data_IF_948522486319
#
_entry.id   IF_948522486319
#
_cell.length_a   1.000
_cell.length_b   1.000
_cell.length_c   1.000
_cell.angle_alpha   90.00
_cell.angle_beta   90.00
_cell.angle_gamma   90.00
#
_symmetry.space_group_name_H-M   'P 1'
#
loop_
_entity.id
_entity.type
_entity.pdbx_description
1 polymer ?
#
# COMPACT_ATOMS: atom_id res chain seq x y z
N UNK A 1 -6.04 -14.04 35.00
CA UNK A 1 -5.58 -12.21 34.27
C UNK A 1 -6.58 -12.04 32.71
N UNK A 2 -7.07 -11.47 32.46
CA UNK A 2 -7.17 -11.37 31.29
C UNK A 2 -6.57 -10.46 30.74
N UNK A 3 -6.27 -10.36 29.18
CA UNK A 3 -5.30 -9.62 28.64
C UNK A 3 -5.59 -8.20 28.17
N UNK A 4 -4.93 -7.29 28.12
CA UNK A 4 -5.32 -5.85 28.21
C UNK A 4 -5.99 -6.03 26.55
N UNK A 5 -6.94 -5.23 26.48
CA UNK A 5 -7.59 -5.11 25.12
C UNK A 5 -6.93 -4.16 24.27
N UNK A 6 -5.89 -5.30 23.37
CA UNK A 6 -5.53 -4.00 22.19
C UNK A 6 -6.17 -3.76 21.32
N UNK A 7 -7.65 -2.85 22.14
CA UNK A 7 -8.58 -2.41 21.07
C UNK A 7 -8.67 -1.08 21.07
N UNK A 8 -7.87 -0.36 19.47
CA UNK A 8 -8.03 0.79 19.43
C UNK A 8 -5.81 1.67 19.64
N UNK A 9 -5.18 0.40 19.04
CA UNK A 9 -3.55 1.44 18.49
C UNK A 9 -4.16 2.06 17.58
N UNK A 10 -5.30 1.89 16.60
CA UNK A 10 -5.28 2.75 15.79
C UNK A 10 -5.69 4.11 15.88
N UNK A 11 -6.44 4.55 16.61
CA UNK A 11 -6.62 5.93 17.37
C UNK A 11 -5.80 7.34 17.23
N UNK A 12 -4.77 6.83 16.31
CA UNK A 12 -3.77 8.41 16.28
C UNK A 12 -3.41 8.70 15.06
N UNK A 13 -4.11 8.11 13.93
CA UNK A 13 -4.11 8.76 12.83
C UNK A 13 -5.30 8.96 12.28
N UNK A 14 -5.17 10.90 12.29
CA UNK A 14 -6.51 11.38 11.62
C UNK A 14 -6.46 10.80 10.10
N UNK A 15 -7.70 10.66 9.38
CA UNK A 15 -8.09 10.32 8.18
C UNK A 15 -7.88 9.04 7.30
N UNK A 16 -7.70 7.48 8.51
CA UNK A 16 -8.60 6.59 7.85
C UNK A 16 -9.77 6.27 8.32
N UNK A 17 -10.44 5.64 7.66
CA UNK A 17 -11.47 4.99 8.30
C UNK A 17 -11.25 3.52 9.33
N UNK A 18 -12.64 2.77 9.83
CA UNK A 18 -12.37 2.14 10.99
C UNK A 18 -12.41 0.61 9.40
N UNK A 19 -11.29 0.14 9.89
CA UNK A 19 -11.42 -1.50 9.40
C UNK A 19 -12.29 -2.54 10.06
N UNK A 20 -12.80 -3.49 9.41
CA UNK A 20 -13.04 -5.09 10.05
C UNK A 20 -12.19 -5.91 10.03
N UNK A 21 -12.52 -6.77 10.96
CA UNK A 21 -11.57 -7.63 11.40
C UNK A 21 -11.03 -9.21 9.97
N UNK A 22 -12.32 -8.75 8.80
CA UNK A 22 -11.38 -9.24 7.46
C UNK A 22 -10.15 -8.20 6.58
N UNK A 23 -10.73 -6.72 6.94
CA UNK A 23 -10.05 -6.31 6.11
C UNK A 23 -8.58 -6.02 6.69
N UNK A 24 -8.65 -5.98 7.93
CA UNK A 24 -6.98 -6.03 8.85
C UNK A 24 -6.78 -7.49 8.34
N UNK A 25 -7.37 -8.99 7.91
CA UNK A 25 -6.51 -9.93 7.80
C UNK A 25 -6.46 -9.76 6.42
N UNK A 26 -7.22 -9.23 5.41
CA UNK A 26 -6.81 -9.18 3.94
C UNK A 26 -5.35 -7.95 4.01
N UNK A 27 -5.01 -7.20 4.57
CA UNK A 27 -4.15 -6.59 4.68
C UNK A 27 -2.52 -7.43 5.06
N UNK A 28 -2.62 -8.03 6.53
CA UNK A 28 -2.16 -8.71 6.75
C UNK A 28 -1.41 -9.83 6.09
N UNK A 29 -2.32 -10.43 4.88
CA UNK A 29 -2.14 -11.30 4.08
C UNK A 29 -0.92 -10.72 2.81
N UNK A 30 -1.56 -9.27 2.41
CA UNK A 30 -1.01 -8.54 1.69
C UNK A 30 0.70 -8.45 1.93
N UNK A 31 0.72 -7.77 3.07
CA UNK A 31 2.08 -7.98 3.76
C UNK A 31 2.84 -9.10 4.04
N UNK A 32 2.54 -10.40 3.94
CA UNK A 32 2.49 -11.09 3.84
C UNK A 32 3.45 -11.62 2.63
N UNK A 33 2.59 -11.55 1.46
CA UNK A 33 3.15 -11.74 0.27
C UNK A 33 4.44 -10.75 -0.02
N UNK A 34 3.99 -9.41 -0.09
CA UNK A 34 5.04 -8.51 -0.58
C UNK A 34 6.31 -8.70 0.29
N UNK A 35 6.13 -8.87 1.80
CA UNK A 35 7.59 -9.71 2.00
C UNK A 35 8.01 -10.52 1.45
N UNK A 36 7.67 -11.70 1.43
CA UNK A 36 8.38 -12.67 0.41
C UNK A 36 8.91 -12.33 -1.19
N UNK A 37 7.98 -11.62 -1.82
CA UNK A 37 7.96 -11.13 -3.23
C UNK A 37 9.69 -10.35 -3.10
N UNK A 38 9.70 -8.98 -2.05
CA UNK A 38 10.33 -8.35 -1.35
C UNK A 38 11.59 -9.26 -1.50
N UNK A 39 11.95 -10.40 -0.92
CA UNK A 39 13.24 -11.03 -0.47
C UNK A 39 13.25 -11.76 -2.11
N UNK A 40 12.70 -12.66 -3.11
CA UNK A 40 12.53 -12.95 -4.08
C UNK A 40 13.40 -11.81 -4.91
N UNK A 41 12.95 -11.25 -5.33
CA UNK A 41 13.55 -9.69 -5.76
C UNK A 41 15.62 -8.91 -5.17
N UNK A 42 15.07 -9.23 -3.79
CA UNK A 42 16.77 -8.93 -3.28
C UNK A 42 17.74 -10.40 -3.62
N UNK A 43 16.91 -11.83 -3.47
CA UNK A 43 17.96 -12.91 -3.94
C UNK A 43 17.82 -13.11 -5.42
N UNK A 44 17.34 -12.19 -6.57
CA UNK A 44 17.88 -12.06 -7.49
C UNK A 44 18.82 -11.30 -8.02
N UNK A 45 19.01 -9.99 -7.32
CA UNK A 45 19.32 -9.02 -7.36
C UNK A 45 21.09 -9.39 -7.04
N UNK A 46 20.92 -10.29 -5.76
CA UNK A 46 22.66 -10.78 -5.29
C UNK A 46 23.25 -11.51 -6.47
N UNK A 47 22.06 -12.49 -7.39
CA UNK A 47 22.78 -13.48 -7.84
C UNK A 47 23.01 -12.80 -9.56
N UNK A 48 22.37 -11.43 -9.41
CA UNK A 48 22.59 -10.98 -10.79
C UNK A 48 24.09 -10.87 -11.22
N UNK A 49 24.71 -11.24 -12.44
CA UNK A 49 26.01 -11.04 -12.80
C UNK A 49 26.29 -10.17 -14.00
N UNK A 50 25.37 -8.80 -13.92
CA UNK A 50 25.47 -7.93 -14.76
C UNK A 50 24.47 -6.71 -14.25
N UNK A 51 25.36 -5.39 -14.51
CA UNK A 51 23.92 -3.88 -13.91
C UNK A 51 23.30 -3.99 -14.46
N UNK A 52 22.94 -4.25 -15.20
CA UNK A 52 21.83 -4.26 -16.08
C UNK A 52 20.50 -5.27 -15.11
N UNK A 53 21.12 -6.86 -15.33
CA UNK A 53 20.53 -7.27 -14.31
C UNK A 53 19.91 -6.54 -12.78
N UNK A 54 20.83 -6.29 -12.21
CA UNK A 54 20.78 -5.77 -10.68
C UNK A 54 19.91 -4.70 -11.08
N UNK A 55 19.88 -3.79 -11.64
CA UNK A 55 18.91 -2.69 -12.27
C UNK A 55 17.36 -2.90 -12.00
N UNK A 56 17.08 -4.34 -13.33
CA UNK A 56 15.69 -4.90 -13.46
C UNK A 56 14.89 -4.95 -12.00
N UNK A 57 16.03 -5.95 -11.30
CA UNK A 57 15.81 -6.88 -9.84
C UNK A 57 15.68 -5.46 -8.92
N UNK A 58 16.16 -4.08 -8.89
CA UNK A 58 15.73 -3.23 -8.02
C UNK A 58 14.23 -2.75 -8.23
N UNK A 59 14.46 -2.35 -10.41
CA UNK A 59 13.05 -2.09 -10.33
C UNK A 59 11.45 -2.77 -10.31
N UNK A 60 12.30 -4.38 -10.93
CA UNK A 60 10.80 -5.18 -9.95
C UNK A 60 10.61 -4.86 -8.91
N UNK A 61 11.39 -4.99 -7.53
CA UNK A 61 10.99 -4.46 -6.25
C UNK A 61 10.18 -3.15 -6.18
N UNK A 62 10.73 -1.88 -6.73
CA UNK A 62 10.02 -0.59 -6.73
C UNK A 62 8.44 -0.77 -7.37
N UNK A 63 8.47 -1.49 -8.32
CA UNK A 63 7.07 -1.85 -8.69
C UNK A 63 6.03 -2.28 -7.93
N UNK A 64 6.58 -3.40 -7.90
CA UNK A 64 5.83 -4.57 -6.92
C UNK A 64 5.49 -3.87 -5.35
N UNK A 65 6.61 -3.29 -4.71
CA UNK A 65 6.65 -2.36 -3.29
C UNK A 65 5.22 -1.56 -3.81
N UNK A 66 4.89 -0.60 -4.93
CA UNK A 66 4.37 0.25 -5.47
C UNK A 66 2.74 -0.72 -5.63
N UNK A 67 2.41 -1.61 -6.83
CA UNK A 67 1.37 -2.35 -6.75
C UNK A 67 0.77 -2.15 -5.19
N UNK A 68 1.69 -2.99 -4.35
CA UNK A 68 1.06 -3.48 -3.01
C UNK A 68 0.12 -2.22 -2.12
N UNK A 69 1.38 -1.17 -2.27
CA UNK A 69 0.49 -0.15 -1.50
C UNK A 69 -0.60 0.48 -2.10
N UNK A 70 -0.85 0.17 -3.53
CA UNK A 70 -2.09 0.32 -4.29
C UNK A 70 -3.40 -0.54 -3.66
N UNK A 71 -2.65 -1.86 -3.70
CA UNK A 71 -3.27 -2.98 -2.86
C UNK A 71 -3.91 -2.63 -1.50
N UNK A 72 -2.93 -1.99 -0.65
CA UNK A 72 -3.41 -1.57 0.62
C UNK A 72 -4.42 -0.68 0.85
N UNK A 73 -4.33 0.24 -0.27
CA UNK A 73 -5.23 1.56 -0.32
C UNK A 73 -6.65 1.18 -0.60
N UNK A 74 -6.25 0.16 -1.76
CA UNK A 74 -8.01 -0.47 -1.97
C UNK A 74 -8.86 -0.82 -0.40
N UNK A 75 -8.17 -1.46 0.35
CA UNK A 75 -8.78 -2.23 1.44
C UNK A 75 -9.20 -0.71 2.22
N UNK A 76 -7.78 -0.20 2.56
CA UNK A 76 -7.68 0.97 3.97
C UNK A 76 -8.61 2.27 3.27
N UNK A 77 -8.59 2.67 2.19
CA UNK A 77 -9.60 3.72 1.63
C UNK A 77 -9.34 5.07 2.58
N UNK A 78 -7.87 5.09 2.34
CA UNK A 78 -7.60 6.77 3.30
C UNK A 78 -8.57 8.32 2.57
N UNK A 79 -8.95 8.73 3.35
CA UNK A 79 -9.54 9.82 3.40
C UNK A 79 -8.68 11.31 2.63
N UNK A 80 -7.23 11.28 3.16
CA UNK A 80 -6.35 12.20 2.89
C UNK A 80 -5.43 11.52 1.61
N UNK A 81 -5.61 11.41 0.91
CA UNK A 81 -5.20 10.92 -0.39
C UNK A 81 -4.97 11.99 -2.05
N UNK A 82 -3.63 11.73 -2.51
CA UNK A 82 -4.08 13.28 -3.41
C UNK A 82 -4.72 12.66 -5.04
N UNK A 83 -5.58 11.32 -4.50
CA UNK A 83 -6.13 10.90 -5.16
C UNK A 83 -8.02 11.22 -4.98
N UNK A 84 -7.88 11.19 -3.48
CA UNK A 84 -9.52 11.52 -3.02
C UNK A 84 -9.47 12.93 -3.70
N UNK A 85 -8.60 13.47 -3.03
CA UNK A 85 -8.31 15.09 -3.54
C UNK A 85 -9.12 15.63 -5.06
N UNK A 86 -8.37 14.93 -6.37
CA UNK A 86 -9.09 15.07 -7.25
C UNK A 86 -10.14 14.28 -7.76
N UNK A 87 -10.80 13.32 -6.66
CA UNK A 87 -11.86 12.79 -7.12
C UNK A 87 -13.23 13.99 -6.55
N UNK A 88 -12.84 14.34 -5.64
CA UNK A 88 -13.98 15.54 -4.74
C UNK A 88 -13.78 16.63 -5.76
N UNK A 89 -12.89 17.28 -6.38
CA UNK A 89 -13.09 18.18 -7.04
C UNK A 89 -13.89 18.37 -7.73
N UNK A 90 -14.55 19.72 -8.01
CA UNK A 90 -15.80 19.85 -8.68
C UNK A 90 -15.42 20.18 -9.65
N UNK A 91 -16.46 19.88 -11.01
CA UNK A 91 -16.31 20.04 -12.17
C UNK A 91 -16.06 21.68 -12.37
N UNK A 92 -14.95 21.96 -13.39
CA UNK A 92 -15.10 23.46 -13.55
C UNK A 92 -16.40 23.83 -14.42
N UNK A 93 -16.68 25.05 -13.80
CA UNK A 93 -17.78 25.64 -14.45
C UNK A 93 -17.78 25.96 -15.94
N UNK A 94 -18.88 25.26 -16.45
CA UNK A 94 -18.87 25.56 -18.32
C UNK A 94 -18.46 26.38 -18.14
N UNK A 95 -17.63 27.02 -19.38
CA UNK A 95 -16.94 28.27 -19.54
C UNK A 95 -18.87 28.82 -21.37
N UNK A 96 -18.98 29.62 -21.28
CA UNK A 96 -19.81 29.84 -22.21
C UNK A 96 -19.12 30.05 -23.01
N UNK A 97 -20.11 29.21 -24.36
CA UNK A 97 -19.11 29.57 -25.88
C UNK A 97 -19.47 30.53 -26.17
#
# INVERSE_FOLDING_TARGET
MAAPDMENQHRKIAGYRELTGAELADIAELKKIEASLCEMCDGLAERARTMSAKRWAALARTNLETGMMFAVKTVAQPSQSVGTFLADRPAAPEQPR
#
